data_IF_443581659150
#
_entry.id   IF_443581659150
#
_cell.length_a   1.000
_cell.length_b   1.000
_cell.length_c   1.000
_cell.angle_alpha   90.00
_cell.angle_beta   90.00
_cell.angle_gamma   90.00
#
_symmetry.space_group_name_H-M   'P 1'
#
loop_
_entity.id
_entity.type
_entity.pdbx_description
1 polymer ?
#
# COMPACT_ATOMS: atom_id res chain seq x y z
N UNK A 1 0.13 -9.66 -4.85
CA UNK A 1 -0.34 -8.52 -4.18
C UNK A 1 0.46 -7.46 -2.98
N UNK A 2 0.33 -8.29 -1.60
CA UNK A 2 0.78 -7.57 -0.57
C UNK A 2 2.35 -7.41 -0.67
N UNK A 3 2.72 -8.93 -1.08
CA UNK A 3 4.44 -8.74 -1.23
C UNK A 3 5.30 -7.90 -2.13
N UNK A 4 4.21 -6.92 -3.54
CA UNK A 4 4.84 -6.27 -4.05
C UNK A 4 4.93 -4.85 -3.64
N UNK A 5 3.61 -4.76 -2.84
CA UNK A 5 3.10 -3.51 -2.00
C UNK A 5 4.80 -3.36 -1.16
N UNK A 6 5.13 -3.89 -0.43
CA UNK A 6 5.73 -4.28 0.56
C UNK A 6 7.36 -3.76 -0.24
N UNK A 7 8.04 -4.85 -1.07
CA UNK A 7 8.58 -4.29 -1.83
C UNK A 7 9.32 -2.95 -2.23
N UNK A 8 7.89 -2.56 -2.89
CA UNK A 8 8.08 -1.23 -3.38
C UNK A 8 7.98 -0.28 -2.32
N UNK A 9 7.63 -0.51 -1.49
CA UNK A 9 7.40 0.49 0.27
C UNK A 9 8.86 0.08 0.84
N UNK A 10 9.60 -1.09 0.72
CA UNK A 10 10.70 -1.28 1.16
C UNK A 10 12.18 -0.30 0.04
N UNK A 11 12.02 -0.54 -0.85
CA UNK A 11 12.57 0.63 -1.94
C UNK A 11 12.20 2.39 -2.10
N UNK A 12 11.29 2.35 -1.68
CA UNK A 12 10.96 4.15 -1.40
C UNK A 12 11.26 4.39 -0.27
N UNK A 13 11.35 3.55 0.96
CA UNK A 13 12.13 3.98 1.78
C UNK A 13 13.55 3.71 1.51
N UNK A 14 14.46 2.52 1.59
CA UNK A 14 15.41 3.28 1.05
C UNK A 14 16.26 4.47 0.46
N UNK A 15 15.26 4.60 -0.69
CA UNK A 15 15.37 5.97 -1.49
C UNK A 15 15.16 7.36 -0.96
N UNK A 16 14.25 7.05 0.21
CA UNK A 16 14.18 8.23 1.09
C UNK A 16 14.78 8.29 2.19
N UNK A 17 15.64 7.57 2.78
CA UNK A 17 16.67 7.05 3.50
C UNK A 17 16.73 8.76 4.55
N UNK A 18 17.74 9.45 3.49
CA UNK A 18 18.10 10.73 3.82
C UNK A 18 17.19 11.66 4.84
N UNK A 19 16.17 11.82 4.18
CA UNK A 19 14.98 12.63 4.16
C UNK A 19 14.44 12.49 5.92
N UNK A 20 13.91 11.15 5.70
CA UNK A 20 13.08 10.56 7.09
C UNK A 20 14.50 10.63 8.40
N UNK A 21 15.90 10.63 7.70
CA UNK A 21 16.67 10.99 8.81
C UNK A 21 17.03 12.63 8.90
N UNK A 22 16.77 13.34 8.22
CA UNK A 22 16.88 14.59 8.22
C UNK A 22 15.58 14.93 9.37
N UNK A 23 14.25 14.56 8.74
CA UNK A 23 12.83 15.01 9.91
C UNK A 23 13.25 13.86 11.19
N UNK A 24 13.79 12.85 11.30
CA UNK A 24 14.11 12.54 12.71
C UNK A 24 15.21 13.55 13.50
N UNK A 25 16.29 14.13 12.60
CA UNK A 25 17.38 15.03 13.37
C UNK A 25 16.48 16.36 13.71
N UNK A 26 15.52 16.74 13.10
CA UNK A 26 14.68 18.35 13.39
C UNK A 26 13.22 17.69 14.26
N UNK A 27 13.50 15.84 14.72
CA UNK A 27 12.42 16.09 16.26
C UNK A 27 11.53 14.99 15.65
N UNK A 28 11.16 14.58 14.40
CA UNK A 28 10.52 13.60 13.95
C UNK A 28 10.19 12.26 15.19
N UNK A 29 9.01 12.48 15.30
CA UNK A 29 9.17 11.30 16.58
C UNK A 29 8.85 9.94 15.44
N UNK A 30 9.08 8.90 16.21
CA UNK A 30 8.92 7.17 15.30
C UNK A 30 7.69 7.18 15.05
N UNK A 31 6.71 7.68 15.81
CA UNK A 31 5.12 7.47 15.45
C UNK A 31 4.55 8.06 14.50
N UNK A 32 5.16 9.63 14.16
CA UNK A 32 4.95 10.14 13.38
C UNK A 32 5.23 9.59 12.01
N UNK A 33 6.42 8.85 11.87
CA UNK A 33 7.20 8.61 10.37
C UNK A 33 6.05 6.88 10.25
N UNK A 34 6.11 6.63 11.39
CA UNK A 34 5.52 4.95 10.85
C UNK A 34 3.47 5.53 10.71
N UNK A 35 2.73 6.52 11.18
CA UNK A 35 1.73 6.51 10.77
C UNK A 35 1.63 7.29 9.23
N UNK A 36 3.06 7.90 8.56
CA UNK A 36 2.84 8.33 7.58
C UNK A 36 3.20 7.38 6.77
N UNK A 37 3.68 6.62 7.04
CA UNK A 37 4.15 4.98 5.81
C UNK A 37 2.79 4.42 5.89
N UNK A 38 2.70 3.86 7.18
CA UNK A 38 1.04 3.28 7.28
C UNK A 38 0.28 3.79 6.40
N UNK A 39 0.04 5.13 6.49
CA UNK A 39 -0.93 6.46 5.67
C UNK A 39 -0.67 6.19 4.40
N UNK A 40 -0.01 5.87 3.47
CA UNK A 40 0.67 5.84 2.39
C UNK A 40 0.55 4.04 2.29
N UNK A 41 0.59 3.22 2.77
CA UNK A 41 0.51 2.14 2.32
C UNK A 41 -0.75 1.71 2.40
N UNK A 42 -2.09 2.39 3.34
CA UNK A 42 -3.29 2.32 2.87
C UNK A 42 -4.02 2.85 2.11
N UNK A 43 -3.31 3.85 2.13
CA UNK A 43 -4.05 5.13 0.67
C UNK A 43 -3.50 3.99 -0.86
N UNK A 44 -2.66 3.65 -0.80
CA UNK A 44 -1.88 2.50 -2.25
C UNK A 44 -3.04 1.89 -2.23
N UNK A 45 -3.10 0.67 -0.91
CA UNK A 45 -4.54 -0.29 -1.17
C UNK A 45 -5.24 -0.23 -1.44
N UNK A 46 -6.21 1.35 -1.17
CA UNK A 46 -7.83 1.38 -1.44
C UNK A 46 -7.52 2.15 -2.63
N UNK A 47 -6.98 2.97 -3.55
CA UNK A 47 -6.90 3.01 -4.56
C UNK A 47 -6.71 1.81 -5.86
N UNK A 48 -5.60 1.29 -5.08
CA UNK A 48 -5.34 -0.08 -5.65
C UNK A 48 -6.61 -1.14 -6.01
N UNK A 49 -7.63 -1.28 -4.82
CA UNK A 49 -8.93 -1.60 -4.81
C UNK A 49 -9.41 -1.32 -5.29
N UNK A 50 -10.01 -0.06 -5.66
CA UNK A 50 -11.21 0.88 -6.34
C UNK A 50 -10.88 0.07 -7.16
N UNK A 51 -9.41 0.90 -7.69
CA UNK A 51 -9.21 0.72 -9.21
C UNK A 51 -9.54 -0.86 -9.91
N UNK A 52 -9.20 -2.16 -9.06
CA UNK A 52 -9.39 -3.42 -9.13
C UNK A 52 -10.95 -3.66 -9.36
N UNK A 53 -11.24 -3.15 -7.91
CA UNK A 53 -13.25 -3.22 -8.33
C UNK A 53 -13.60 -2.46 -10.01
N UNK A 54 -13.47 -1.61 -10.37
CA UNK A 54 -13.94 -0.56 -11.61
C UNK A 54 -13.34 -1.80 -12.64
N UNK A 55 -12.08 -2.33 -12.50
CA UNK A 55 -11.65 -2.76 -13.99
C UNK A 55 -12.11 -4.33 -13.98
N UNK A 56 -12.27 -4.77 -12.67
CA UNK A 56 -13.04 -5.77 -12.48
C UNK A 56 -14.53 -6.14 -13.41
N UNK A 57 -15.66 -4.74 -12.75
CA UNK A 57 -16.31 -4.62 -13.18
C UNK A 57 -16.93 -4.73 -15.06
N UNK A 58 -15.89 -3.48 -15.22
CA UNK A 58 -15.55 -2.92 -16.99
C UNK A 58 -15.15 -4.87 -17.68
N UNK A 59 -14.58 -5.57 -17.08
CA UNK A 59 -13.65 -6.93 -17.84
C UNK A 59 -14.88 -7.69 -17.58
N UNK A 60 -16.03 -8.32 -16.68
CA UNK A 60 -16.58 -9.12 -16.24
C UNK A 60 -17.95 -8.72 -17.64
N UNK A 61 -18.53 -7.25 -17.81
CA UNK A 61 -19.50 -6.72 -19.02
C UNK A 61 -18.61 -7.28 -20.11
N UNK A 62 -17.58 -6.48 -20.30
CA UNK A 62 -16.92 -6.69 -21.72
C UNK A 62 -17.23 -7.95 -22.39
N UNK A 63 -16.58 -8.91 -21.32
CA UNK A 63 -16.38 -10.50 -21.66
C UNK A 63 -17.83 -10.98 -21.92
N UNK A 64 -19.12 -10.95 -21.34
CA UNK A 64 -20.43 -10.98 -20.91
C UNK A 64 -20.98 -10.24 -22.31
N UNK A 65 -20.66 -9.47 -22.59
CA UNK A 65 -21.00 -8.73 -23.68
C UNK A 65 -20.68 -9.31 -25.23
N UNK A 66 -19.90 -9.84 -24.90
CA UNK A 66 -19.45 -11.05 -26.44
C UNK A 66 -19.29 -12.54 -26.50
N UNK A 67 -19.85 -12.84 -25.07
CA UNK A 67 -20.34 -14.17 -24.92
C UNK A 67 -21.74 -13.94 -25.16
N UNK A 68 -22.98 -13.34 -24.90
CA UNK A 68 -24.04 -12.85 -24.93
C UNK A 68 -24.23 -13.79 -23.76
N UNK A 69 -23.47 -13.60 -22.54
CA UNK A 69 -24.38 -14.56 -21.22
C UNK A 69 -24.56 -13.30 -20.52
N UNK A 70 -25.56 -13.30 -19.99
CA UNK A 70 -25.65 -12.28 -18.72
C UNK A 70 -24.38 -12.39 -17.45
N UNK A 71 -23.51 -11.08 -17.31
CA UNK A 71 -22.46 -11.07 -15.83
C UNK A 71 -23.85 -10.91 -14.65
N UNK A 72 -22.87 -11.89 -14.37
CA UNK A 72 -23.66 -12.40 -12.75
C UNK A 72 -22.30 -11.32 -11.81
N UNK A 73 -22.66 -9.92 -10.80
CA UNK A 73 -21.70 -9.56 -10.10
C UNK A 73 -22.75 -9.35 -9.01
N UNK A 74 -21.86 -10.58 -7.88
CA UNK A 74 -22.31 -10.67 -6.44
C UNK A 74 -21.52 -9.50 -5.72
N UNK A 75 -22.40 -8.64 -5.15
CA UNK A 75 -21.76 -7.45 -4.32
C UNK A 75 -21.00 -8.21 -2.76
N UNK A 76 -21.72 -8.96 -2.50
CA UNK A 76 -20.96 -9.58 -1.14
C UNK A 76 -19.41 -10.54 -0.98
N UNK A 77 -19.21 -10.92 -2.36
CA UNK A 77 -18.39 -11.49 -2.86
C UNK A 77 -17.04 -9.88 -2.98
N UNK A 78 -17.76 -8.89 -3.72
CA UNK A 78 -16.51 -7.72 -4.00
C UNK A 78 -16.28 -7.24 -2.83
N UNK A 79 -17.55 -7.14 -1.59
CA UNK A 79 -17.24 -6.38 -0.41
C UNK A 79 -16.07 -7.29 0.57
N UNK A 80 -16.31 -8.55 0.27
CA UNK A 80 -15.22 -9.73 0.87
C UNK A 80 -13.97 -9.48 0.59
N UNK A 81 -13.58 -9.99 -0.47
CA UNK A 81 -12.42 -9.64 -1.49
C UNK A 81 -11.98 -8.19 -1.30
N UNK A 82 -12.13 -7.28 -1.71
CA UNK A 82 -11.81 -5.64 -1.02
C UNK A 82 -11.38 -6.00 0.70
N UNK A 83 -12.09 -6.43 1.34
CA UNK A 83 -11.93 -6.27 2.64
C UNK A 83 -10.45 -7.49 3.29
N UNK A 84 -10.56 -8.49 2.84
CA UNK A 84 -9.83 -9.60 2.63
C UNK A 84 -8.44 -8.87 2.27
N UNK A 85 -7.96 -8.11 0.69
CA UNK A 85 -7.29 -7.31 0.23
C UNK A 85 -6.91 -6.07 1.05
N UNK A 86 -7.87 -5.61 1.46
CA UNK A 86 -7.61 -4.07 2.66
C UNK A 86 -6.75 -5.13 3.79
N UNK A 87 -7.09 -5.70 4.46
CA UNK A 87 -6.89 -6.44 5.57
C UNK A 87 -5.03 -6.91 5.35
N UNK A 88 -4.65 -7.53 4.10
CA UNK A 88 -3.37 -8.02 3.81
C UNK A 88 -2.30 -6.97 3.39
N UNK A 89 -3.03 -5.95 3.17
CA UNK A 89 -2.49 -4.44 2.62
C UNK A 89 -1.85 -3.86 3.27
N UNK A 90 -2.36 -3.97 4.73
CA UNK A 90 -2.41 -2.83 5.88
C UNK A 90 -1.06 -3.71 5.99
N UNK A 91 -1.02 -5.11 6.55
CA UNK A 91 -0.39 -6.12 7.11
C UNK A 91 1.18 -6.28 6.66
N UNK A 92 1.34 -5.96 4.73
CA UNK A 92 1.89 -6.14 4.66
C UNK A 92 2.89 -4.65 4.58
N UNK A 93 2.12 -3.67 4.47
CA UNK A 93 2.53 -1.95 4.80
C UNK A 93 3.59 -1.97 6.22
N UNK A 94 2.82 -2.61 6.96
CA UNK A 94 3.16 -2.35 8.63
C UNK A 94 5.09 -2.57 8.99
N UNK A 95 5.46 -3.59 8.22
CA UNK A 95 6.99 -3.89 7.97
C UNK A 95 7.89 -3.21 7.51
N UNK A 96 7.49 -2.22 6.55
CA UNK A 96 8.21 -1.52 6.10
C UNK A 96 8.52 0.09 6.63
N UNK A 97 7.00 0.50 7.10
CA UNK A 97 6.46 1.24 8.10
C UNK A 97 7.36 1.83 9.56
N UNK A 98 7.54 0.22 10.21
CA UNK A 98 8.20 0.11 11.27
C UNK A 98 9.75 0.24 10.96
N UNK A 99 10.23 -0.70 9.81
CA UNK A 99 11.96 0.06 8.91
C UNK A 99 12.12 1.69 8.99
N UNK A 100 11.36 1.74 8.64
CA UNK A 100 11.08 3.21 8.31
C UNK A 100 11.27 4.02 9.71
N UNK A 101 10.54 4.11 10.48
CA UNK A 101 10.10 4.52 12.00
C UNK A 101 11.66 4.10 13.01
N UNK A 102 12.22 3.14 12.67
CA UNK A 102 13.22 3.05 13.50
C UNK A 102 14.61 3.34 12.76
N UNK A 103 14.85 4.13 11.79
CA UNK A 103 15.99 4.43 10.75
C UNK A 103 16.76 5.12 11.95
N UNK A 104 18.21 5.33 12.63
CA UNK A 104 18.80 6.50 13.17
C UNK A 104 19.28 7.26 12.30
N UNK A 105 19.15 9.07 13.02
CA UNK A 105 19.63 10.03 11.77
C UNK A 105 21.02 9.66 11.82
N UNK A 106 22.18 9.13 12.73
CA UNK A 106 23.63 9.26 12.52
C UNK A 106 23.87 8.22 11.04
N UNK A 107 22.57 7.16 10.97
CA UNK A 107 23.03 6.05 10.04
C UNK A 107 22.41 6.71 8.38
N UNK A 108 21.68 7.55 9.00
CA UNK A 108 20.60 7.84 7.63
C UNK A 108 21.52 9.60 6.79
N UNK A 109 22.53 10.08 7.68
CA UNK A 109 23.50 10.94 7.18
C UNK A 109 24.47 10.50 6.65
N UNK A 110 24.74 9.25 7.40
CA UNK A 110 26.63 9.20 7.03
C UNK A 110 26.52 7.86 5.65
N UNK A 111 25.31 8.13 5.05
CA UNK A 111 25.07 7.39 3.66
C UNK A 111 25.70 8.47 2.57
N UNK A 112 26.40 8.11 2.13
CA UNK A 112 27.14 9.15 0.96
C UNK A 112 25.59 9.28 -0.30
#
# INVERSE_FOLDING_TARGET
GGIGIMNIMLVSVTERTKEIGLRKAIGATRGSILSQFLMESVVMCLLGGLLGIILGQLGVRFVAGLLQVPPVIDQTAILSAFGFASVVGVFFGLYPAIRASNLQPIEALRHE
#
